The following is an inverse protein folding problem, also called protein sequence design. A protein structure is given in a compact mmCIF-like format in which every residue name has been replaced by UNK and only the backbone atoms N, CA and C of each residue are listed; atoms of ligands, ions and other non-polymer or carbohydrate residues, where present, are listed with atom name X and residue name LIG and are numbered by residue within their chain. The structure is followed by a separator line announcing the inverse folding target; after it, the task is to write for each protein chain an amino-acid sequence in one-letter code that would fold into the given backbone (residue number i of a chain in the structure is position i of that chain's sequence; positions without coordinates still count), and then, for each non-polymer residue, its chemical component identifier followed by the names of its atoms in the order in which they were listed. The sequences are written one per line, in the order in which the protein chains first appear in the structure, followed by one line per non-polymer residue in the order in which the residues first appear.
data_IF_768953225647
#
_entry.id   IF_768953225647
#
_cell.length_a   1.000
_cell.length_b   1.000
_cell.length_c   1.000
_cell.angle_alpha   90.00
_cell.angle_beta   90.00
_cell.angle_gamma   90.00
#
_symmetry.space_group_name_H-M   'P 1'
#
loop_
_entity.id
_entity.type
_entity.pdbx_description
1 polymer ?
#
# COMPACT_ATOMS: atom_id res chain seq x y z
N UNK A 1 -5.00 -11.91 -6.57
CA UNK A 1 -4.50 -11.76 -4.98
C UNK A 1 -3.24 -13.08 -4.96
N UNK A 2 -2.67 -12.13 -4.99
CA UNK A 2 -0.70 -12.78 -4.85
C UNK A 2 -0.62 -12.74 -3.27
N UNK A 3 -1.38 -13.69 -2.68
CA UNK A 3 -0.73 -14.31 -1.20
C UNK A 3 -0.17 -15.43 -1.47
N UNK A 4 1.78 -15.07 -0.48
CA UNK A 4 2.38 -16.59 -1.13
C UNK A 4 3.44 -16.34 -1.97
N UNK A 5 3.06 -15.10 -3.13
CA UNK A 5 4.01 -14.98 -4.25
C UNK A 5 4.59 -14.10 -3.67
N UNK A 6 6.50 -14.30 -4.12
CA UNK A 6 7.54 -13.43 -3.84
C UNK A 6 6.94 -12.34 -5.10
N UNK A 7 7.08 -10.71 -4.86
CA UNK A 7 6.72 -9.98 -5.93
C UNK A 7 8.50 -9.60 -6.81
N UNK A 8 8.88 -9.66 -7.78
CA UNK A 8 9.70 -9.33 -8.29
C UNK A 8 9.95 -7.93 -9.00
N UNK A 9 10.30 -7.36 -9.19
CA UNK A 9 10.48 -5.98 -9.61
C UNK A 9 11.62 -5.31 -9.88
N UNK A 10 11.71 -4.48 -11.03
CA UNK A 10 12.93 -3.80 -11.83
C UNK A 10 12.93 -2.43 -10.95
N UNK A 11 14.06 -2.02 -10.23
CA UNK A 11 13.89 -0.57 -9.80
C UNK A 11 13.53 0.34 -10.63
N UNK A 12 13.80 0.41 -12.09
CA UNK A 12 13.32 0.92 -13.63
C UNK A 12 11.84 1.06 -13.62
N UNK A 13 11.06 -0.04 -12.86
CA UNK A 13 9.89 -0.15 -13.20
C UNK A 13 8.99 0.56 -11.43
N UNK A 14 9.68 1.28 -10.61
CA UNK A 14 9.41 2.24 -9.58
C UNK A 14 9.04 3.24 -10.36
N UNK A 15 7.61 3.84 -9.90
CA UNK A 15 7.01 5.37 -10.12
C UNK A 15 7.47 6.16 -9.75
N UNK A 16 8.10 6.72 -10.34
CA UNK A 16 8.79 8.43 -10.25
C UNK A 16 7.80 9.40 -9.91
N UNK A 17 7.04 8.92 -8.05
CA UNK A 17 6.79 9.61 -6.99
C UNK A 17 7.63 10.65 -6.36
N UNK A 18 7.20 11.69 -6.69
CA UNK A 18 7.55 13.08 -5.89
C UNK A 18 7.27 13.23 -4.14
N UNK A 19 8.13 13.04 -3.67
CA UNK A 19 7.93 12.80 -2.21
C UNK A 19 8.33 13.47 -1.32
N UNK A 20 7.63 14.83 -0.66
CA UNK A 20 8.20 15.64 0.31
C UNK A 20 8.94 14.91 1.23
N UNK A 21 9.81 15.96 2.39
CA UNK A 21 10.35 15.54 2.95
C UNK A 21 9.71 15.63 4.21
N UNK A 22 8.58 14.94 4.13
CA UNK A 22 7.28 15.11 5.83
C UNK A 22 6.58 13.77 5.66
N UNK A 23 6.29 13.52 6.97
CA UNK A 23 4.51 12.48 7.19
C UNK A 23 3.89 12.85 6.23
N UNK A 24 3.65 11.61 5.70
CA UNK A 24 1.64 11.91 4.82
C UNK A 24 1.63 10.37 3.78
N UNK A 25 0.53 10.89 3.05
CA UNK A 25 -0.43 9.75 2.48
C UNK A 25 -0.29 10.42 1.00
N UNK A 26 0.57 9.35 -0.12
CA UNK A 26 0.43 8.90 -1.66
C UNK A 26 -0.92 8.82 -1.59
N UNK A 27 -2.08 9.09 -2.05
CA UNK A 27 -3.46 8.77 -2.53
C UNK A 27 -3.38 8.31 -4.28
N UNK A 28 -4.16 7.60 -4.30
CA UNK A 28 -4.49 7.20 -5.64
C UNK A 28 -6.13 6.98 -6.26
N UNK A 29 -6.27 7.36 -7.14
CA UNK A 29 -7.57 7.60 -7.68
C UNK A 29 -8.13 6.05 -7.99
N UNK A 30 -9.34 5.40 -8.23
CA UNK A 30 -10.18 4.49 -8.68
C UNK A 30 -9.19 3.84 -10.05
N UNK A 31 -9.39 2.56 -10.10
CA UNK A 31 -8.80 1.96 -11.82
C UNK A 31 -9.85 2.14 -13.19
N UNK A 32 -9.62 2.97 -13.70
CA UNK A 32 -10.33 2.96 -15.18
C UNK A 32 -9.51 3.53 -16.28
N UNK A 33 -10.08 3.33 -17.13
CA UNK A 33 -8.81 3.86 -18.39
C UNK A 33 -8.12 5.01 -18.55
N UNK A 34 -8.22 6.39 -18.01
CA UNK A 34 -7.11 7.41 -18.01
C UNK A 34 -6.94 8.10 -16.70
N UNK A 35 -6.88 7.94 -15.66
CA UNK A 35 -6.97 8.44 -14.22
C UNK A 35 -6.46 7.91 -13.27
N UNK A 36 -5.18 8.18 -13.10
CA UNK A 36 -3.97 8.04 -11.77
C UNK A 36 -3.93 9.35 -11.28
N UNK A 37 -4.92 10.38 -10.66
CA UNK A 37 -4.70 11.61 -9.69
C UNK A 37 -3.78 10.77 -8.65
N UNK A 38 -2.76 11.42 -7.83
CA UNK A 38 -1.41 10.95 -7.34
C UNK A 38 -1.55 12.67 -6.62
N UNK A 39 -2.08 12.96 -5.33
CA UNK A 39 -1.63 13.61 -4.39
C UNK A 39 -1.05 13.38 -3.53
N UNK A 40 -0.43 14.14 -2.75
CA UNK A 40 0.22 13.93 -1.24
C UNK A 40 -0.46 15.01 -0.29
N UNK A 41 -1.04 14.53 0.73
CA UNK A 41 -1.65 14.44 1.68
C UNK A 41 -0.82 14.40 3.02
N UNK A 42 0.11 15.75 3.59
CA UNK A 42 0.21 15.89 4.98
C UNK A 42 0.07 15.33 5.84
N UNK A 43 0.60 14.38 6.89
CA UNK A 43 0.13 14.26 7.75
C UNK A 43 0.82 14.20 9.04
N UNK A 44 0.30 14.86 10.71
CA UNK A 44 0.74 14.83 11.69
C UNK A 44 1.87 13.68 12.23
N UNK A 45 2.85 13.86 12.62
CA UNK A 45 3.56 12.51 13.64
C UNK A 45 2.66 11.83 14.51
N UNK A 46 2.52 10.31 14.16
CA UNK A 46 2.31 9.46 14.56
C UNK A 46 0.77 9.22 14.55
N UNK A 47 0.30 10.58 13.38
CA UNK A 47 -1.42 9.99 12.86
C UNK A 47 -1.12 9.07 11.64
N UNK A 48 -0.46 8.82 11.14
CA UNK A 48 -0.12 8.33 9.69
C UNK A 48 -0.88 6.80 9.73
N UNK A 49 -0.98 6.02 10.08
CA UNK A 49 -2.40 4.87 10.01
C UNK A 49 -3.72 5.24 10.09
N UNK A 50 -3.92 6.38 10.91
CA UNK A 50 -5.27 6.22 11.45
C UNK A 50 -5.84 7.46 10.50
N UNK A 51 -5.26 8.33 9.47
CA UNK A 51 -4.96 9.37 8.87
C UNK A 51 -5.27 8.17 7.33
N UNK A 52 -4.95 7.15 6.80
CA UNK A 52 -4.59 6.27 5.84
C UNK A 52 -6.11 5.65 5.46
N UNK A 53 -6.01 4.76 6.89
CA UNK A 53 -7.41 4.68 6.85
C UNK A 53 -8.75 5.29 6.86
N UNK A 54 -8.83 6.51 7.43
CA UNK A 54 -9.87 7.36 7.35
C UNK A 54 -9.69 8.22 5.98
N UNK A 55 -8.85 8.31 5.26
CA UNK A 55 -8.65 8.74 3.84
C UNK A 55 -9.08 7.45 2.98
N UNK A 56 -8.63 5.94 3.16
CA UNK A 56 -9.54 5.48 2.17
C UNK A 56 -10.90 5.26 2.16
N UNK A 57 -11.84 5.78 2.88
CA UNK A 57 -13.43 5.67 3.14
C UNK A 57 -13.73 7.02 1.96
N UNK A 58 -12.74 7.86 1.55
CA UNK A 58 -13.24 8.72 0.66
C UNK A 58 -13.78 8.07 -0.78
N UNK A 59 -14.90 8.47 -1.64
CA UNK A 59 -15.36 7.91 -2.75
C UNK A 59 -14.52 7.72 -4.05
N UNK A 60 -13.65 8.69 -4.29
CA UNK A 60 -12.93 8.97 -5.01
C UNK A 60 -11.02 8.09 -4.73
N UNK A 61 -11.22 7.49 -3.65
CA UNK A 61 -9.59 7.01 -3.53
C UNK A 61 -10.07 5.72 -3.61
N UNK A 62 -9.15 5.03 -4.40
CA UNK A 62 -8.53 3.84 -4.65
C UNK A 62 -7.15 2.94 -4.63
N UNK A 63 -6.61 3.61 -3.82
CA UNK A 63 -5.50 3.27 -2.75
C UNK A 63 -4.91 4.46 -1.96
N UNK A 64 -4.02 3.71 -1.08
CA UNK A 64 -3.37 4.78 0.11
C UNK A 64 -1.95 4.36 0.57
N UNK A 65 -0.99 4.83 0.22
CA UNK A 65 0.00 4.66 0.53
C UNK A 65 0.61 5.69 1.78
N UNK A 66 1.42 5.10 2.38
CA UNK A 66 1.94 5.72 4.14
C UNK A 66 3.04 5.89 3.23
N UNK A 67 3.72 6.80 3.67
CA UNK A 67 4.85 7.94 3.81
C UNK A 67 5.22 7.93 5.00
N UNK A 68 6.14 7.41 5.65
CA UNK A 68 7.18 8.37 6.92
C UNK A 68 8.22 8.54 6.52
N UNK A 69 8.75 9.78 6.66
CA UNK A 69 9.85 10.84 6.08
C UNK A 69 10.93 10.23 6.87
N UNK A 70 10.86 9.23 7.76
CA UNK A 70 12.26 8.18 8.18
C UNK A 70 12.58 7.41 7.32
N UNK A 71 11.83 6.67 6.49
CA UNK A 71 11.52 5.96 5.69
C UNK A 71 12.87 6.31 4.44
N UNK A 72 13.01 5.23 3.70
CA UNK A 72 13.32 5.42 2.17
C UNK A 72 12.75 5.63 1.13
N UNK A 73 12.80 6.93 -0.05
CA UNK A 73 11.72 6.97 -1.28
C UNK A 73 11.17 5.45 -1.83
N UNK A 74 12.16 5.04 -1.98
CA UNK A 74 12.53 3.52 -2.59
C UNK A 74 10.90 2.82 -1.94
N UNK A 75 10.75 2.81 -0.92
CA UNK A 75 9.88 1.73 0.33
C UNK A 75 8.48 2.18 0.08
N UNK A 76 8.37 3.85 -0.15
CA UNK A 76 7.29 3.86 -0.36
C UNK A 76 6.93 3.87 -1.78
N UNK A 77 7.48 4.00 -2.94
CA UNK A 77 7.75 3.98 -4.36
C UNK A 77 6.99 2.11 -4.25
N UNK A 78 7.94 0.81 -3.67
CA UNK A 78 7.22 0.08 -3.43
C UNK A 78 5.84 -0.35 -2.77
N UNK A 79 5.52 0.53 -2.26
CA UNK A 79 4.38 -0.25 -1.09
C UNK A 79 3.45 0.65 -2.45
N UNK A 80 3.29 1.59 -3.04
CA UNK A 80 2.37 2.27 -3.91
C UNK A 80 2.31 1.30 -4.83
N UNK A 81 3.38 1.32 -5.72
CA UNK A 81 3.16 0.37 -6.86
C UNK A 81 2.73 -1.13 -6.40
N UNK A 82 2.89 -1.84 -5.62
CA UNK A 82 2.24 -3.32 -5.04
C UNK A 82 0.35 -2.47 -4.42
N UNK A 83 0.28 -1.46 -3.84
CA UNK A 83 -0.92 -1.25 -3.64
C UNK A 83 -1.73 -1.07 -4.84
N UNK A 84 -1.20 -0.58 -5.94
CA UNK A 84 -1.95 0.00 -6.78
C UNK A 84 -2.30 -1.49 -7.60
N UNK A 85 -1.42 -2.26 -7.55
CA UNK A 85 -1.65 -3.75 -8.16
C UNK A 85 -2.50 -4.54 -7.30
N UNK A 86 -2.58 -4.79 -5.93
CA UNK A 86 -3.72 -4.95 -5.68
C UNK A 86 -5.02 -4.25 -6.01
N UNK A 87 -5.12 -3.29 -6.10
CA UNK A 87 -6.49 -2.44 -6.31
C UNK A 87 -6.87 -2.84 -7.55
N UNK A 88 -5.81 -2.86 -8.59
CA UNK A 88 -6.49 -3.50 -9.60
C UNK A 88 -6.90 -4.96 -9.91
N UNK A 89 -6.53 -6.01 -9.63
CA UNK A 89 -6.55 -7.23 -9.12
C UNK A 89 -8.03 -7.09 -8.69
N UNK A 90 -7.82 -6.17 -7.29
CA UNK A 90 -9.22 -6.02 -6.63
C UNK A 90 -10.67 -6.10 -7.29
N UNK A 91 -10.43 -4.87 -8.40
CA UNK A 91 -11.35 -4.19 -9.28
C UNK A 91 -11.65 -5.88 -10.25
N UNK A 92 -10.65 -6.03 -11.03
CA UNK A 92 -10.91 -7.08 -11.84
C UNK A 92 -11.79 -8.72 -11.19
N UNK A 93 -12.08 -8.61 -10.40
CA UNK A 93 -12.96 -10.01 -9.32
C UNK A 93 -14.05 -8.96 -8.55
N UNK A 94 -13.97 -7.81 -8.94
CA UNK A 94 -15.78 -7.16 -8.25
C UNK A 94 -15.50 -6.79 -7.26
N UNK A 95 -14.17 -6.69 -6.08
CA UNK A 95 -14.12 -6.46 -4.75
C UNK A 95 -13.75 -4.85 -5.06
N UNK A 96 -14.87 -4.00 -4.45
CA UNK A 96 -14.56 -2.39 -4.87
C UNK A 96 -14.37 -2.40 -3.37
N UNK A 97 -12.99 -2.24 -3.05
CA UNK A 97 -12.27 -2.17 -1.74
C UNK A 97 -10.97 -1.40 -1.92
N UNK A 98 -11.07 -0.29 -1.09
CA UNK A 98 -9.98 0.37 -1.14
C UNK A 98 -8.57 -0.27 -0.57
N UNK A 99 -7.05 -0.08 -1.40
CA UNK A 99 -6.17 -0.71 -0.58
C UNK A 99 -5.13 0.38 0.18
N UNK A 100 -4.98 0.19 1.23
CA UNK A 100 -3.92 0.78 2.42
C UNK A 100 -2.56 0.21 2.28
N UNK A 101 -1.30 0.50 1.74
CA UNK A 101 -0.28 -0.26 1.86
C UNK A 101 1.23 0.56 2.68
N UNK A 102 2.01 0.14 3.23
CA UNK A 102 3.19 0.59 3.53
C UNK A 102 4.70 0.03 3.32
N UNK A 103 5.60 0.73 3.13
CA UNK A 103 6.61 -0.42 2.50
C UNK A 103 7.64 -0.51 3.85
N UNK A 104 7.20 -0.04 5.29
CA UNK A 104 7.75 -0.55 6.74
C UNK A 104 6.75 -1.17 7.64
N UNK A 105 7.01 -2.03 8.65
CA UNK A 105 6.14 -2.04 9.46
C UNK A 105 6.45 -0.99 10.37
N UNK A 106 5.85 -0.28 10.46
CA UNK A 106 5.49 0.48 11.57
C UNK A 106 4.78 -0.28 12.70
N UNK A 107 5.33 0.31 13.92
CA UNK A 107 5.10 -0.45 15.31
C UNK A 107 4.30 -0.90 15.44
N UNK A 108 3.56 -2.15 15.79
CA UNK A 108 1.87 -2.47 16.11
C UNK A 108 1.12 -1.56 17.55
N UNK A 109 1.56 -0.89 17.62
CA UNK A 109 0.92 0.15 18.52
C UNK A 109 0.67 1.37 17.63
N UNK A 110 1.41 1.92 16.83
CA UNK A 110 1.23 2.99 15.83
C UNK A 110 0.25 2.27 14.52
N UNK A 111 0.04 1.15 14.60
CA UNK A 111 -0.95 0.44 14.08
C UNK A 111 -2.41 0.69 14.27
N UNK A 112 -2.36 1.05 15.80
CA UNK A 112 -3.51 2.13 16.44
C UNK A 112 -4.96 1.70 15.54
N UNK A 113 -5.26 0.31 15.98
CA UNK A 113 -6.72 -0.27 16.24
C UNK A 113 -7.22 -1.62 16.45
N UNK A 114 -7.78 -2.02 17.58
CA UNK A 114 -8.49 -2.48 17.64
C UNK A 114 -9.58 -2.90 16.05
N UNK A 115 -8.96 -3.83 15.84
CA UNK A 115 -10.40 -4.12 14.60
C UNK A 115 -9.35 -4.10 12.89
N UNK A 116 -8.08 -3.46 13.08
CA UNK A 116 -7.04 -3.15 11.71
C UNK A 116 -6.35 -4.56 11.76
N UNK A 117 -6.11 -5.34 10.58
CA UNK A 117 -5.26 -6.85 10.21
C UNK A 117 -4.42 -6.45 9.20
N UNK A 118 -2.69 -6.21 9.49
CA UNK A 118 -2.13 -7.00 8.66
C UNK A 118 -1.25 -7.77 7.70
N UNK A 119 -1.21 -7.49 6.52
CA UNK A 119 -1.42 -8.69 5.87
C UNK A 119 0.25 -8.18 4.98
N UNK A 120 1.06 -9.40 5.02
CA UNK A 120 2.45 -9.27 4.61
C UNK A 120 2.71 -9.35 3.43
N UNK A 121 3.16 -8.67 2.22
CA UNK A 121 3.46 -8.75 1.11
C UNK A 121 5.01 -8.60 0.96
N UNK A 122 5.72 -9.86 0.42
CA UNK A 122 6.95 -9.81 0.55
C UNK A 122 7.60 -9.73 -1.32
N UNK A 123 8.63 -8.58 -1.31
CA UNK A 123 8.90 -8.15 -2.67
C UNK A 123 10.72 -8.27 -2.70
N UNK A 124 10.80 -8.57 -4.10
CA UNK A 124 12.35 -8.40 -4.27
C UNK A 124 12.34 -7.51 -5.00
N UNK A 125 13.57 -7.03 -4.98
CA UNK A 125 13.44 -5.35 -6.07
C UNK A 125 14.91 -5.70 -6.38
N UNK A 126 15.23 -5.53 -7.66
CA UNK A 126 16.86 -5.41 -8.22
C UNK A 126 17.05 -3.76 -8.32
N UNK A 127 18.08 -3.37 -7.92
CA UNK A 127 18.69 -1.93 -8.18
C UNK A 127 19.74 -2.26 -8.68
N UNK A 128 20.61 -1.33 -9.09
CA UNK A 128 22.16 -1.55 -9.47
C UNK A 128 22.88 -1.98 -9.27
N UNK A 129 23.08 -2.53 -7.59
CA UNK A 129 23.53 -3.38 -6.86
C UNK A 129 23.00 -5.23 -6.82
N UNK A 130 22.26 -5.35 -7.24
CA UNK A 130 21.43 -6.57 -7.05
C UNK A 130 20.10 -7.11 -6.55
N UNK A 131 19.56 -7.96 -6.12
CA UNK A 131 18.42 -8.34 -5.87
C UNK A 131 18.32 -8.24 -3.88
N UNK A 132 17.07 -6.64 -3.27
CA UNK A 132 17.02 -6.70 -2.32
C UNK A 132 15.52 -7.30 -1.40
N UNK A 133 15.62 -8.13 -0.62
CA UNK A 133 14.19 -8.79 0.05
C UNK A 133 13.56 -7.13 0.73
N UNK A 134 12.49 -7.32 0.72
CA UNK A 134 11.24 -5.84 0.95
C UNK A 134 10.06 -7.13 1.86
N UNK A 135 9.74 -6.81 2.90
CA UNK A 135 8.38 -7.24 3.53
C UNK A 135 7.87 -5.53 3.16
N UNK A 136 6.35 -5.48 2.97
CA UNK A 136 5.32 -4.41 2.39
C UNK A 136 4.23 -4.73 3.44
N UNK A 137 3.34 -4.17 3.56
CA UNK A 137 2.19 -4.47 4.70
C UNK A 137 1.23 -3.78 3.83
N UNK A 138 0.04 -4.72 3.70
CA UNK A 138 -1.42 -3.92 3.69
C UNK A 138 -2.36 -4.01 4.76
N UNK A 139 -3.15 -2.65 4.77
CA UNK A 139 -3.90 -2.59 6.11
C UNK A 139 -5.10 -2.77 5.75
N UNK A 140 -5.77 -3.73 6.06
CA UNK A 140 -7.24 -3.85 6.30
C UNK A 140 -8.27 -4.01 7.54
N UNK A 141 -9.05 -3.46 7.53
CA UNK A 141 -10.45 -3.38 8.41
C UNK A 141 -10.79 -5.17 8.80
N UNK A 142 -11.71 -5.75 9.70
CA UNK A 142 -11.68 -7.05 9.74
C UNK A 142 -12.32 -7.50 8.74
N UNK A 143 -13.65 -6.67 8.13
CA UNK A 143 -14.48 -7.53 7.24
C UNK A 143 -13.52 -7.49 5.80
N UNK A 144 -12.70 -6.61 5.46
CA UNK A 144 -11.76 -6.42 4.29
C UNK A 144 -10.89 -7.66 4.35
N UNK A 145 -10.05 -8.00 5.87
CA UNK A 145 -9.33 -9.06 6.08
C UNK A 145 -10.39 -10.68 5.73
N UNK A 146 -11.35 -10.58 6.64
CA UNK A 146 -12.37 -11.71 6.03
C UNK A 146 -12.48 -11.94 4.62
N UNK A 147 -12.86 -11.57 4.07
CA UNK A 147 -13.23 -11.26 2.23
C UNK A 147 -11.71 -11.50 1.57
N UNK A 148 -10.97 -11.26 2.39
CA UNK A 148 -9.74 -11.52 1.93
C UNK A 148 -9.02 -13.46 2.12
N UNK A 149 -9.21 -13.25 3.19
CA UNK A 149 -9.39 -14.90 3.55
C UNK A 149 -10.01 -15.70 2.25
N UNK A 150 -11.04 -15.31 2.40
CA UNK A 150 -12.18 -16.53 1.34
C UNK A 150 -11.90 -16.10 -0.02
N UNK A 151 -11.33 -15.22 -0.89
CA UNK A 151 -10.88 -15.04 -1.89
C UNK A 151 -9.18 -15.21 -1.71
N UNK A 152 -8.41 -15.39 -1.22
CA UNK A 152 -6.80 -15.73 -0.98
C UNK A 152 -6.29 -17.19 -1.65
N UNK A 153 -5.35 -17.37 -2.75
CA UNK A 153 -4.81 -18.26 -3.23
C UNK A 153 -4.88 -19.36 -2.06
N UNK A 154 -5.09 -20.90 -1.77
CA UNK A 154 -4.64 -21.79 -0.98
C UNK A 154 -3.41 -21.75 -1.00
N UNK A 155 -2.22 -21.56 0.38
CA UNK A 155 -0.89 -21.64 0.73
C UNK A 155 -0.52 -22.92 0.53
#
# INVERSE_FOLDING_TARGET
MTAGTEWEIEGADLPALVLPDTDGLVLAGPVGEECIEVDFVPVEPGALLRAAVDVATWPHVGSVTVHPRQQPPARTRLAFLIGRQLRIERSAVGWDSPVVTLGAALRPESAGGQGLRMVAHHARLHDGGGWSRHTLWEVMGLRQYVTWLDRRPAS
#
